data_IF_440573420491
#
_entry.id   IF_440573420491
#
_cell.length_a   1.000
_cell.length_b   1.000
_cell.length_c   1.000
_cell.angle_alpha   90.00
_cell.angle_beta   90.00
_cell.angle_gamma   90.00
#
_symmetry.space_group_name_H-M   'P 1'
#
loop_
_entity.id
_entity.type
_entity.pdbx_description
1 polymer ?
#
# COMPACT_ATOMS: atom_id res chain seq x y z
N UNK A 1 17.88 -0.80 3.34
CA UNK A 1 17.02 0.34 1.77
C UNK A 1 15.46 -0.17 1.85
N UNK A 2 14.77 1.02 2.20
CA UNK A 2 13.78 1.08 1.48
C UNK A 2 13.56 1.08 0.30
N UNK A 3 13.03 0.49 -0.86
CA UNK A 3 12.42 0.90 -2.18
C UNK A 3 11.26 0.43 -2.42
N UNK A 4 10.77 1.32 -2.51
CA UNK A 4 8.90 0.92 -3.24
C UNK A 4 9.13 -0.09 -4.26
N UNK A 5 8.39 -1.19 -4.32
CA UNK A 5 8.08 -1.74 -5.53
C UNK A 5 7.33 -0.71 -6.36
N UNK A 6 7.14 -1.58 -7.48
CA UNK A 6 5.80 -1.08 -8.83
C UNK A 6 4.87 -1.10 -7.84
N UNK A 7 4.53 -2.81 -7.32
CA UNK A 7 3.54 -2.77 -6.79
C UNK A 7 2.85 -1.65 -5.27
N UNK A 8 4.04 -1.41 -4.76
CA UNK A 8 4.05 -0.22 -3.63
C UNK A 8 3.55 1.00 -4.53
N UNK A 9 4.21 1.40 -5.42
CA UNK A 9 3.76 2.61 -6.26
C UNK A 9 2.89 2.32 -6.12
N UNK A 10 1.96 1.24 -7.65
CA UNK A 10 0.42 1.82 -7.61
C UNK A 10 -0.35 1.35 -6.69
N UNK A 11 -0.37 0.60 -5.37
CA UNK A 11 -1.09 0.71 -4.35
C UNK A 11 -1.00 2.27 -3.86
N UNK A 12 -0.21 2.98 -3.69
CA UNK A 12 -0.25 4.43 -3.67
C UNK A 12 -0.61 5.10 -4.09
N UNK A 13 -0.56 5.36 -5.67
CA UNK A 13 -1.40 6.06 -6.32
C UNK A 13 -2.79 5.46 -6.64
N UNK A 14 -3.16 4.44 -6.03
CA UNK A 14 -4.82 4.23 -6.36
C UNK A 14 -5.73 5.15 -4.89
N UNK A 15 -4.51 4.73 -3.77
CA UNK A 15 -5.51 5.31 -2.26
C UNK A 15 -4.72 7.18 -2.48
N UNK A 16 -4.01 7.32 -3.12
CA UNK A 16 -4.05 8.72 -3.64
C UNK A 16 -5.19 9.71 -4.06
N UNK A 17 -5.43 8.90 -5.10
CA UNK A 17 -6.51 8.65 -5.77
C UNK A 17 -7.89 8.28 -5.48
N UNK A 18 -8.11 8.03 -5.35
CA UNK A 18 -9.45 7.51 -3.66
C UNK A 18 -9.35 6.87 -2.56
N UNK A 19 -9.18 7.88 -1.39
CA UNK A 19 -8.37 6.98 0.01
C UNK A 19 -9.30 6.56 0.49
N UNK A 20 -10.73 6.14 -0.08
CA UNK A 20 -11.28 5.23 0.39
C UNK A 20 -11.94 3.89 -0.56
N UNK A 21 -10.89 3.82 -1.25
CA UNK A 21 -11.39 2.68 -2.24
C UNK A 21 -11.17 1.42 -1.02
N UNK A 22 -11.44 0.53 -1.32
CA UNK A 22 -11.36 -0.62 -0.67
C UNK A 22 -9.96 -1.65 -1.44
N UNK A 23 -9.74 -2.37 -0.07
CA UNK A 23 -8.17 -3.24 -0.81
C UNK A 23 -8.87 -4.35 -1.38
N UNK A 24 -9.95 -5.06 -1.40
CA UNK A 24 -10.05 -5.34 -2.49
C UNK A 24 -10.05 -4.92 -3.88
N UNK A 25 -10.42 -4.20 -4.06
CA UNK A 25 -10.71 -3.13 -5.59
C UNK A 25 -8.81 -3.38 -5.58
N UNK A 26 -8.40 -1.84 -4.72
CA UNK A 26 -6.70 -2.58 -5.24
C UNK A 26 -6.12 -3.87 -5.43
N UNK A 27 -6.46 -4.71 -4.76
CA UNK A 27 -5.92 -6.12 -4.73
C UNK A 27 -6.40 -6.73 -6.55
N UNK A 28 -7.50 -6.14 -7.03
CA UNK A 28 -8.14 -6.49 -8.45
C UNK A 28 -7.24 -5.83 -9.18
N UNK A 29 -7.24 -4.52 -8.38
CA UNK A 29 -6.74 -3.85 -9.85
C UNK A 29 -4.84 -4.28 -9.98
N UNK A 30 -4.27 -4.33 -8.72
CA UNK A 30 -2.89 -4.74 -8.90
C UNK A 30 -2.82 -6.69 -9.25
N UNK A 31 -3.89 -7.30 -9.15
CA UNK A 31 -3.62 -8.85 -10.08
C UNK A 31 -2.89 -9.34 -8.84
N UNK A 32 -3.37 -9.33 -7.60
CA UNK A 32 -2.45 -10.11 -6.14
C UNK A 32 -3.91 -10.14 -5.05
N UNK A 33 -3.39 -11.30 -4.24
CA UNK A 33 -4.36 -11.47 -3.03
C UNK A 33 -4.64 -10.28 -2.10
N UNK A 34 -5.85 -10.40 -1.51
CA UNK A 34 -6.15 -9.52 -0.47
C UNK A 34 -5.23 -9.35 0.65
N UNK A 35 -4.76 -10.49 0.87
CA UNK A 35 -3.87 -10.80 1.96
C UNK A 35 -2.16 -10.17 1.43
N UNK A 36 -2.27 -10.24 0.35
CA UNK A 36 -0.82 -9.59 0.19
C UNK A 36 -1.00 -7.67 0.05
N UNK A 37 -2.25 -7.31 -0.13
CA UNK A 37 -2.39 -5.98 -0.29
C UNK A 37 -2.28 -5.47 0.85
N UNK A 38 -2.77 -6.56 1.86
CA UNK A 38 -2.82 -6.27 3.42
C UNK A 38 -1.57 -5.67 4.06
N UNK A 39 -0.68 -7.07 3.86
CA UNK A 39 0.53 -6.51 4.18
C UNK A 39 1.43 -5.91 3.54
N UNK A 40 1.42 -5.20 2.66
CA UNK A 40 1.92 -4.21 1.88
C UNK A 40 1.47 -2.71 2.82
N UNK A 41 0.63 -3.27 2.96
CA UNK A 41 -0.26 -1.43 3.25
C UNK A 41 0.20 -1.14 4.83
N UNK A 42 0.31 -2.77 5.29
CA UNK A 42 0.55 -2.56 7.28
C UNK A 42 2.40 -2.05 7.14
N UNK A 43 3.17 -2.52 5.73
CA UNK A 43 4.52 -2.44 6.12
C UNK A 43 4.35 -0.71 5.54
N UNK A 44 3.87 0.08 4.95
CA UNK A 44 3.73 1.03 4.42
C UNK A 44 3.52 2.06 5.79
N UNK A 45 2.56 1.61 6.22
CA UNK A 45 1.91 1.73 7.58
C UNK A 45 3.25 2.65 8.56
N UNK A 46 4.38 0.85 8.48
CA UNK A 46 4.99 1.35 9.77
C UNK A 46 6.08 2.17 9.39
N UNK A 47 6.21 2.16 8.17
CA UNK A 47 7.51 2.72 7.81
C UNK A 47 7.13 4.25 7.92
N UNK A 48 5.94 4.92 7.84
CA UNK A 48 5.25 6.36 7.96
C UNK A 48 5.31 6.63 9.92
N UNK A 49 5.28 5.76 10.29
CA UNK A 49 4.87 5.84 11.31
C UNK A 49 6.41 6.06 12.34
N UNK A 50 7.24 4.96 11.60
CA UNK A 50 8.61 4.98 12.38
C UNK A 50 8.88 6.44 11.95
N UNK A 51 8.42 7.03 10.17
CA UNK A 51 9.52 7.97 10.30
C UNK A 51 8.70 9.66 10.95
N UNK A 52 7.49 9.48 11.90
CA UNK A 52 7.38 10.33 12.43
C UNK A 52 7.34 10.02 13.82
N UNK A 53 7.79 9.27 14.75
CA UNK A 53 8.26 9.18 15.76
C UNK A 53 10.02 9.58 16.06
N UNK A 54 10.22 10.60 15.11
CA UNK A 54 11.41 10.86 15.37
C UNK A 54 11.64 12.21 15.82
#
# INVERSE_FOLDING_TARGET
>A
MCKLDALDRQILSMIADNARIPFLEVARACHVSGAAIHQRIRRLVQLVVLNVSQ
#
